data_IF_137292900459
#
_entry.id   IF_137292900459
#
_cell.length_a   1.000
_cell.length_b   1.000
_cell.length_c   1.000
_cell.angle_alpha   90.00
_cell.angle_beta   90.00
_cell.angle_gamma   90.00
#
_symmetry.space_group_name_H-M   'P 1'
#
loop_
_entity.id
_entity.type
_entity.pdbx_description
1 polymer ?
#
# COMPACT_ATOMS: atom_id res chain seq x y z
N UNK A 1 -14.94 -1.48 -4.28
CA UNK A 1 -14.02 -1.79 -4.94
C UNK A 1 -12.94 -1.86 -3.68
N UNK A 2 -12.51 -0.58 -3.27
CA UNK A 2 -11.82 -0.13 -2.30
C UNK A 2 -11.98 -0.98 -1.25
N UNK A 3 -12.55 -0.78 -0.43
CA UNK A 3 -12.98 -1.27 0.70
C UNK A 3 -13.25 -3.14 0.46
N UNK A 4 -13.52 -3.55 -0.38
CA UNK A 4 -13.28 -5.26 -0.31
C UNK A 4 -11.80 -5.22 -0.84
N UNK A 5 -11.13 -4.64 -1.33
CA UNK A 5 -9.90 -5.24 -1.85
C UNK A 5 -9.30 -4.73 -0.39
N UNK A 6 -9.28 -3.98 0.14
CA UNK A 6 -8.55 -3.95 1.79
C UNK A 6 -8.81 -5.21 2.27
N UNK A 7 -10.33 -5.63 2.60
CA UNK A 7 -10.97 -6.45 3.37
C UNK A 7 -9.97 -7.76 2.80
N UNK A 8 -10.13 -7.88 1.43
CA UNK A 8 -9.16 -9.03 0.87
C UNK A 8 -8.17 -9.31 1.29
N UNK A 9 -7.20 -8.41 1.14
CA UNK A 9 -6.03 -8.10 1.38
C UNK A 9 -5.31 -8.20 2.88
N UNK A 10 -6.30 -8.04 3.76
CA UNK A 10 -6.16 -8.09 4.89
C UNK A 10 -6.53 -9.65 5.46
N UNK A 11 -7.36 -10.01 4.87
CA UNK A 11 -7.68 -11.53 4.94
C UNK A 11 -6.71 -12.21 4.55
N UNK A 12 -6.49 -12.35 3.40
CA UNK A 12 -5.54 -12.90 2.75
C UNK A 12 -3.70 -13.22 3.40
N UNK A 13 -3.48 -11.69 3.81
CA UNK A 13 -2.37 -11.40 4.60
C UNK A 13 -2.28 -11.87 5.98
N UNK A 14 -3.59 -12.37 6.54
CA UNK A 14 -3.63 -12.95 7.83
C UNK A 14 -3.47 -14.22 7.78
N UNK A 15 -4.66 -14.61 7.07
CA UNK A 15 -3.93 -16.20 6.85
C UNK A 15 -2.68 -16.86 6.16
N UNK A 16 -2.64 -16.24 4.96
CA UNK A 16 -1.13 -16.74 4.73
C UNK A 16 0.12 -16.21 5.73
N UNK A 17 0.13 -15.13 6.68
CA UNK A 17 0.84 -14.77 7.23
C UNK A 17 0.71 -15.66 8.30
N UNK A 18 -0.93 -15.92 9.12
CA UNK A 18 -0.49 -17.04 10.17
C UNK A 18 0.02 -19.14 9.65
N UNK A 19 0.00 -19.08 8.26
CA UNK A 19 0.95 -20.31 8.30
C UNK A 19 1.93 -20.57 8.15
N UNK A 20 3.03 -18.57 7.50
CA UNK A 20 3.64 -18.68 7.46
C UNK A 20 4.71 -18.63 8.70
N UNK A 21 3.10 -18.23 9.75
CA UNK A 21 4.73 -18.35 11.00
C UNK A 21 4.71 -19.55 11.89
N UNK A 22 4.11 -20.62 11.58
CA UNK A 22 3.60 -21.77 12.01
C UNK A 22 4.85 -22.79 11.47
N UNK A 23 5.00 -22.22 9.97
CA UNK A 23 6.00 -22.89 9.16
C UNK A 23 7.25 -22.75 9.39
N UNK A 24 7.59 -21.49 9.35
CA UNK A 24 9.36 -20.89 9.57
C UNK A 24 9.42 -20.26 10.44
N UNK A 25 8.52 -19.56 11.53
CA UNK A 25 8.52 -18.72 12.50
C UNK A 25 8.28 -17.32 12.40
N UNK A 26 8.46 -16.64 13.36
CA UNK A 26 7.98 -15.39 12.98
C UNK A 26 9.19 -14.33 12.56
N UNK A 27 10.70 -14.95 12.19
CA UNK A 27 11.42 -13.82 11.47
C UNK A 27 10.86 -13.78 9.59
N UNK A 28 10.19 -14.74 9.83
CA UNK A 28 10.01 -14.93 8.13
C UNK A 28 8.72 -14.26 7.87
N UNK A 29 7.62 -13.93 8.95
CA UNK A 29 6.74 -12.94 8.93
C UNK A 29 7.01 -11.25 8.88
N UNK A 30 8.14 -11.05 9.37
CA UNK A 30 8.93 -9.76 9.25
C UNK A 30 9.19 -9.46 8.44
N UNK A 31 10.20 -10.27 7.60
CA UNK A 31 10.50 -10.61 5.89
C UNK A 31 9.67 -10.39 5.57
N UNK A 32 8.60 -10.90 5.05
CA UNK A 32 7.25 -10.81 4.49
C UNK A 32 6.85 -9.29 4.43
N UNK A 33 7.04 -9.25 5.61
CA UNK A 33 6.04 -7.52 5.89
C UNK A 33 6.76 -6.12 5.36
N UNK A 34 8.17 -6.75 5.41
CA UNK A 34 9.27 -5.93 4.70
C UNK A 34 9.49 -5.51 3.51
N UNK A 35 9.28 -7.16 2.96
CA UNK A 35 10.01 -7.29 1.20
C UNK A 35 8.52 -6.72 0.84
N UNK A 36 6.95 -7.34 1.29
CA UNK A 36 5.61 -6.01 0.89
C UNK A 36 5.64 -4.76 0.98
N UNK A 37 6.23 -4.28 2.25
CA UNK A 37 6.27 -2.46 2.41
C UNK A 37 7.55 -1.96 1.03
N UNK A 38 8.65 -2.73 0.67
CA UNK A 38 9.84 -2.62 -0.20
C UNK A 38 9.64 -2.35 -1.18
N UNK A 39 8.54 -3.53 -1.73
CA UNK A 39 7.87 -3.69 -3.31
C UNK A 39 7.22 -2.52 -3.34
N UNK A 40 6.31 -1.88 -2.20
CA UNK A 40 5.26 -1.24 -2.41
C UNK A 40 6.18 0.59 -2.61
N UNK A 41 6.90 0.27 -1.78
CA UNK A 41 8.06 1.57 -1.88
C UNK A 41 8.40 1.68 -3.49
N UNK A 42 9.20 0.42 -4.38
CA UNK A 42 9.44 0.22 -5.46
C UNK A 42 8.38 0.91 -6.19
N UNK A 43 7.89 0.28 -6.28
CA UNK A 43 5.87 1.35 -7.32
C UNK A 43 5.87 2.50 -7.21
N UNK A 44 5.72 3.06 -6.05
CA UNK A 44 5.58 4.77 -5.60
C UNK A 44 6.70 5.53 -6.04
N UNK A 45 8.48 4.62 -6.19
CA UNK A 45 8.80 5.27 -6.79
C UNK A 45 8.69 6.10 -8.38
N UNK A 46 8.41 4.64 -8.63
CA UNK A 46 7.63 4.87 -10.36
C UNK A 46 6.89 5.81 -10.61
N UNK A 47 5.97 5.69 -9.27
CA UNK A 47 4.48 6.87 -9.75
C UNK A 47 4.81 8.53 -9.33
N UNK A 48 6.23 8.47 -8.50
CA UNK A 48 6.55 10.23 -8.61
C UNK A 48 7.27 10.81 -9.35
N UNK A 49 6.88 10.15 -10.46
CA UNK A 49 7.76 10.98 -11.69
C UNK A 49 6.28 11.48 -12.48
N UNK A 50 4.83 11.61 -11.95
CA UNK A 50 3.40 12.20 -13.12
C UNK A 50 3.41 13.52 -12.09
N UNK A 51 3.86 14.70 -12.89
CA UNK A 51 3.65 15.48 -12.29
C UNK A 51 2.15 15.98 -11.79
N UNK A 52 1.46 16.38 -10.55
CA UNK A 52 1.06 16.49 -10.18
C UNK A 52 -0.49 17.53 -11.01
N UNK A 53 -1.34 17.31 -11.50
CA UNK A 53 -2.20 18.56 -11.99
C UNK A 53 -2.28 19.65 -11.23
N UNK A 54 -1.34 20.72 -11.55
CA UNK A 54 -1.87 22.51 -10.83
C UNK A 54 -3.09 22.68 -10.68
N UNK A 55 -4.08 23.19 -9.84
CA UNK A 55 -5.04 23.69 -10.11
C UNK A 55 -5.20 24.58 -10.55
N UNK A 56 -6.00 25.26 -11.61
CA UNK A 56 -5.93 26.33 -11.89
C UNK A 56 -6.37 27.22 -11.57
N UNK A 57 -5.92 28.48 -12.12
CA UNK A 57 -6.31 29.50 -11.09
C UNK A 57 -7.79 29.96 -10.84
N UNK A 58 -8.80 29.65 -11.77
CA UNK A 58 -10.15 29.87 -11.94
C UNK A 58 -10.82 29.14 -10.76
N UNK A 59 -10.69 27.92 -10.01
CA UNK A 59 -10.94 27.31 -8.77
C UNK A 59 -10.16 27.52 -7.57
N UNK A 60 -9.42 28.84 -7.54
CA UNK A 60 -9.09 29.64 -6.23
C UNK A 60 -10.23 29.56 -5.43
N UNK A 61 -10.64 29.58 -4.06
CA UNK A 61 -11.83 29.47 -3.10
C UNK A 61 -11.63 31.25 -3.21
N UNK A 62 -12.90 31.72 -4.15
CA UNK A 62 -13.14 33.44 -3.97
C UNK A 62 -13.77 33.67 -3.04
N UNK A 63 -12.33 34.50 -2.41
CA UNK A 63 -12.98 35.63 -1.24
C UNK A 63 -14.26 35.89 -1.30
N UNK A 64 -15.27 35.18 -0.70
CA UNK A 64 -16.18 36.02 0.05
C UNK A 64 -16.96 35.59 1.08
#
# INVERSE_FOLDING_TARGET
IYSTCQFLGTFAGGAGGGWLVQHFGQLSLVGLCLGLALAWWLLMLGAALTPVPVPDPEHAPGTR
#
